data_IF_114842203824
#
_entry.id   IF_114842203824
#
_cell.length_a   1.000
_cell.length_b   1.000
_cell.length_c   1.000
_cell.angle_alpha   90.00
_cell.angle_beta   90.00
_cell.angle_gamma   90.00
#
_symmetry.space_group_name_H-M   'P 1'
#
loop_
_entity.id
_entity.type
_entity.pdbx_description
1 polymer ?
#
# COMPACT_ATOMS: atom_id res chain seq x y z
N UNK A 1 73.29 33.70 -0.51
CA UNK A 1 71.94 33.51 0.63
C UNK A 1 71.19 35.45 0.19
N UNK A 2 70.04 34.82 0.08
CA UNK A 2 68.94 34.94 0.97
C UNK A 2 67.67 33.86 1.09
N UNK A 3 66.96 34.12 2.21
CA UNK A 3 65.65 33.69 2.53
C UNK A 3 65.16 32.31 2.15
N UNK A 4 65.05 31.38 2.60
CA UNK A 4 63.50 30.20 3.07
C UNK A 4 62.42 30.75 3.80
N UNK A 5 61.46 31.44 2.79
CA UNK A 5 59.76 31.34 3.62
C UNK A 5 59.20 30.48 3.83
N UNK A 6 59.51 30.23 5.48
CA UNK A 6 58.61 29.11 6.23
C UNK A 6 56.96 29.30 5.85
N UNK A 7 56.72 28.61 4.92
CA UNK A 7 55.06 28.33 4.88
C UNK A 7 54.62 26.95 6.14
N UNK A 8 54.00 27.85 6.60
CA UNK A 8 53.28 27.43 8.00
C UNK A 8 51.77 26.71 7.44
N UNK A 9 51.77 25.54 6.63
CA UNK A 9 50.06 25.27 6.92
C UNK A 9 50.01 24.76 8.36
N UNK A 10 48.89 25.36 8.69
CA UNK A 10 47.26 25.52 9.53
C UNK A 10 46.68 24.42 9.14
N UNK A 11 46.67 23.41 9.92
CA UNK A 11 45.71 21.91 9.57
C UNK A 11 44.60 22.14 10.09
N UNK A 12 43.63 23.12 10.02
CA UNK A 12 42.76 23.13 10.79
C UNK A 12 41.83 22.08 10.79
N UNK A 13 41.78 21.22 11.72
CA UNK A 13 41.11 19.74 11.52
C UNK A 13 39.84 20.23 12.14
N UNK A 14 38.71 20.94 11.36
CA UNK A 14 36.99 21.04 11.28
C UNK A 14 36.46 19.48 11.87
N UNK A 15 36.55 19.08 12.42
CA UNK A 15 36.17 17.99 13.16
C UNK A 15 34.13 18.47 13.11
N UNK A 16 34.06 18.49 11.95
CA UNK A 16 32.06 18.67 11.80
C UNK A 16 31.54 17.55 12.94
N UNK A 17 31.10 17.94 14.01
CA UNK A 17 30.78 17.20 14.83
C UNK A 17 29.09 16.72 13.92
N UNK A 18 29.13 15.81 13.19
CA UNK A 18 27.67 15.11 12.80
C UNK A 18 27.03 15.20 13.97
N UNK A 19 25.81 15.94 14.45
CA UNK A 19 24.61 14.92 15.49
C UNK A 19 24.11 13.89 14.76
N UNK A 20 25.15 13.22 15.27
CA UNK A 20 24.42 11.29 14.71
C UNK A 20 23.59 11.39 15.98
N UNK A 21 22.77 9.94 15.84
CA UNK A 21 21.30 9.86 16.87
C UNK A 21 20.66 10.60 17.09
N UNK A 22 19.55 10.31 15.77
CA UNK A 22 17.77 10.29 16.68
C UNK A 22 17.90 9.59 17.68
N UNK A 23 17.76 9.54 18.91
CA UNK A 23 17.62 8.69 20.12
C UNK A 23 16.45 8.86 20.05
N UNK A 24 15.25 8.46 19.10
CA UNK A 24 13.57 8.60 18.87
C UNK A 24 13.01 7.30 18.61
N UNK A 25 12.22 6.45 18.35
CA UNK A 25 11.64 5.97 17.85
C UNK A 25 11.32 6.48 16.06
N UNK A 26 11.98 5.90 15.46
CA UNK A 26 11.52 6.18 13.64
C UNK A 26 10.31 5.03 13.07
N UNK A 27 9.52 5.50 12.55
CA UNK A 27 8.70 4.88 12.02
C UNK A 27 9.10 5.19 10.56
N UNK A 28 9.26 3.83 9.39
CA UNK A 28 9.06 4.19 8.48
C UNK A 28 7.61 4.47 7.93
N UNK A 29 6.89 4.95 6.99
CA UNK A 29 6.14 5.51 6.32
C UNK A 29 5.63 5.08 4.86
N UNK A 30 4.63 4.58 4.44
CA UNK A 30 4.34 4.10 2.65
C UNK A 30 3.36 4.85 2.11
N UNK A 31 3.06 5.61 1.28
CA UNK A 31 2.04 6.33 0.81
C UNK A 31 1.67 5.91 -0.24
N UNK A 32 0.85 5.73 -0.52
CA UNK A 32 -0.48 5.22 -1.64
C UNK A 32 -0.85 6.45 -2.07
N UNK A 33 -0.86 6.35 -3.94
CA UNK A 33 -0.93 7.58 -4.50
C UNK A 33 -2.59 7.20 -5.28
N UNK A 34 -2.60 8.43 -6.25
CA UNK A 34 -2.98 8.47 -7.84
C UNK A 34 -2.08 9.06 -8.58
N UNK A 35 -1.82 7.99 -9.46
CA UNK A 35 -0.93 8.77 -11.11
C UNK A 35 -0.98 9.03 -11.54
N UNK A 36 -2.34 10.18 -11.64
CA UNK A 36 -2.70 10.82 -13.12
C UNK A 36 -2.23 12.50 -13.12
N UNK A 37 -1.20 12.23 -12.46
CA UNK A 37 -0.34 13.62 -12.55
C UNK A 37 1.01 13.13 -12.28
N UNK A 38 1.74 13.41 -11.61
CA UNK A 38 3.21 13.85 -11.21
C UNK A 38 3.62 12.23 -10.45
N UNK A 39 2.49 11.94 -9.63
CA UNK A 39 2.82 10.89 -9.03
C UNK A 39 3.07 9.63 -9.79
N UNK A 40 4.87 8.91 -8.83
CA UNK A 40 5.23 7.57 -9.95
C UNK A 40 4.61 5.96 -9.42
N UNK A 41 3.61 6.42 -7.98
CA UNK A 41 2.79 5.18 -7.46
C UNK A 41 3.58 5.37 -5.59
N UNK A 42 3.92 4.48 -5.17
CA UNK A 42 4.10 4.33 -3.52
C UNK A 42 5.58 5.06 -3.36
N UNK A 43 5.22 6.08 -2.86
CA UNK A 43 6.57 6.91 -1.53
C UNK A 43 6.53 6.19 -0.34
N UNK A 44 8.07 6.71 0.34
CA UNK A 44 8.32 5.93 1.62
C UNK A 44 9.17 7.16 1.78
N UNK A 45 8.86 7.31 3.58
CA UNK A 45 9.83 8.38 4.21
C UNK A 45 9.94 7.70 5.79
N UNK A 46 11.33 8.39 6.36
CA UNK A 46 11.11 8.17 7.84
C UNK A 46 10.90 9.13 8.52
N UNK A 47 9.85 8.90 9.88
CA UNK A 47 8.93 9.74 10.46
C UNK A 47 9.96 9.62 12.00
N UNK A 48 10.68 10.96 12.62
CA UNK A 48 10.57 10.38 14.29
C UNK A 48 9.34 10.78 14.56
N UNK A 49 9.03 9.83 15.38
CA UNK A 49 7.66 9.73 16.14
C UNK A 49 7.65 10.57 17.89
N UNK A 50 8.97 11.01 17.99
CA UNK A 50 8.67 12.30 18.99
C UNK A 50 8.96 13.49 18.80
N UNK A 51 9.15 14.03 17.77
CA UNK A 51 9.24 15.17 16.86
C UNK A 51 8.56 15.36 15.93
N UNK A 52 7.89 14.57 15.13
CA UNK A 52 7.16 14.73 14.06
C UNK A 52 7.95 14.95 12.84
N UNK A 53 9.31 14.97 12.58
CA UNK A 53 9.58 15.60 11.48
C UNK A 53 10.12 13.98 10.83
N UNK A 54 10.01 14.63 9.60
CA UNK A 54 9.82 13.85 8.15
C UNK A 54 11.50 13.71 7.56
N UNK A 55 11.97 12.84 6.76
CA UNK A 55 12.47 12.87 5.73
C UNK A 55 11.74 13.28 4.33
N UNK A 56 12.45 13.44 3.19
CA UNK A 56 11.96 14.12 2.20
C UNK A 56 11.54 12.34 1.72
N UNK A 57 10.41 12.28 1.12
CA UNK A 57 9.75 11.29 0.75
C UNK A 57 10.44 10.58 -1.38
N UNK A 58 11.06 9.58 -0.65
CA UNK A 58 11.43 8.98 -2.21
C UNK A 58 10.26 8.18 -2.17
N UNK A 59 11.00 7.51 -4.03
CA UNK A 59 9.61 6.67 -4.50
C UNK A 59 10.38 5.15 -4.01
N UNK A 60 8.97 4.52 -3.82
CA UNK A 60 9.30 3.19 -2.60
C UNK A 60 9.17 2.00 -4.07
N UNK A 61 8.07 2.51 -4.88
CA UNK A 61 7.63 1.54 -6.13
C UNK A 61 6.90 2.42 -6.98
N UNK A 62 7.06 2.44 -8.32
CA UNK A 62 6.45 2.25 -9.30
C UNK A 62 5.44 1.69 -9.66
N UNK A 63 4.18 2.76 -9.47
CA UNK A 63 2.63 1.71 -9.50
C UNK A 63 1.64 2.21 -10.03
N UNK A 64 0.92 2.02 -10.74
CA UNK A 64 -0.66 2.71 -11.09
C UNK A 64 -1.63 2.80 -10.26
N UNK A 65 -1.70 4.34 -10.16
CA UNK A 65 -3.14 4.21 -9.04
C UNK A 65 -3.00 3.43 -7.88
N UNK A 66 -1.93 3.12 -6.72
CA UNK A 66 -1.50 2.55 -5.49
C UNK A 66 -2.32 3.45 -4.60
N UNK A 67 -3.67 3.38 -4.68
CA UNK A 67 -4.71 4.73 -3.63
C UNK A 67 -4.59 3.87 -2.57
N UNK A 68 -4.51 2.45 -2.27
CA UNK A 68 -4.53 1.74 -0.94
C UNK A 68 -3.30 0.97 -0.65
N UNK A 69 -2.75 0.64 0.37
CA UNK A 69 -2.11 -0.21 0.89
C UNK A 69 -1.73 -0.78 2.07
N UNK A 70 -1.29 -2.30 2.46
CA UNK A 70 -1.25 -2.47 3.55
C UNK A 70 0.04 -3.66 4.00
N UNK A 71 0.50 -3.43 4.75
CA UNK A 71 1.53 -4.47 5.25
C UNK A 71 0.48 -6.39 5.65
N UNK A 72 1.49 -6.92 5.72
CA UNK A 72 1.46 -8.52 5.99
C UNK A 72 1.52 -8.03 7.71
N UNK A 73 1.42 -9.02 8.60
CA UNK A 73 1.47 -9.17 10.18
C UNK A 73 2.90 -8.93 10.61
N UNK A 74 3.84 -9.60 9.84
CA UNK A 74 5.19 -9.34 10.20
C UNK A 74 5.90 -8.49 9.12
N UNK A 75 5.13 -7.54 8.65
CA UNK A 75 5.93 -6.40 7.67
C UNK A 75 7.21 -6.88 7.12
N UNK A 76 6.89 -7.73 6.28
CA UNK A 76 7.98 -8.29 5.19
C UNK A 76 7.72 -7.97 3.51
N UNK A 77 5.89 -7.85 3.31
CA UNK A 77 5.62 -7.59 2.48
C UNK A 77 4.24 -6.50 2.68
N UNK A 78 4.42 -5.75 1.64
CA UNK A 78 3.28 -4.73 1.44
C UNK A 78 2.67 -5.17 -0.03
N UNK A 79 1.17 -4.91 -0.17
CA UNK A 79 0.14 -5.13 -0.97
C UNK A 79 -0.50 -3.63 -1.53
N UNK A 80 -0.72 -3.90 -2.38
CA UNK A 80 -1.12 -2.23 -2.70
C UNK A 80 -2.18 -2.97 -3.70
N UNK A 81 -3.46 -2.17 -3.92
CA UNK A 81 -4.28 -2.20 -5.08
C UNK A 81 -3.52 -1.57 -6.34
N UNK A 82 -4.71 -1.78 -7.32
CA UNK A 82 -4.21 -0.99 -8.87
C UNK A 82 -5.62 -0.53 -9.19
N UNK A 83 -6.05 0.33 -8.44
CA UNK A 83 -7.56 1.65 -8.72
C UNK A 83 -7.99 1.39 -10.39
N UNK A 84 -8.06 0.67 -11.03
CA UNK A 84 -8.35 1.18 -12.40
C UNK A 84 -10.07 0.23 -12.75
N UNK A 85 -10.23 0.64 -14.06
CA UNK A 85 -11.24 0.26 -14.38
C UNK A 85 -10.44 -1.67 -15.24
N UNK A 86 -10.07 -1.36 -15.77
CA UNK A 86 -8.94 -2.10 -16.42
C UNK A 86 -7.56 -2.48 -16.19
N UNK A 87 -7.31 -3.53 -15.61
CA UNK A 87 -5.98 -3.78 -15.19
C UNK A 87 -5.24 -4.78 -16.25
N UNK A 88 -3.73 -4.53 -16.67
CA UNK A 88 -3.68 -6.02 -17.38
C UNK A 88 -3.98 -7.61 -17.16
N UNK A 89 -4.07 -8.19 -18.30
CA UNK A 89 -4.49 -9.56 -18.16
C UNK A 89 -6.18 -9.31 -17.85
N UNK A 90 -6.81 -8.62 -17.61
CA UNK A 90 -8.44 -8.58 -17.39
C UNK A 90 -9.33 -9.42 -18.34
N UNK A 91 -8.52 -9.35 -19.95
CA UNK A 91 -9.18 -9.06 -21.14
C UNK A 91 -10.48 -8.62 -21.25
N UNK A 92 -10.37 -7.35 -20.62
CA UNK A 92 -11.68 -6.42 -20.89
C UNK A 92 -12.76 -6.70 -20.26
N UNK A 93 -13.24 -7.79 -19.12
CA UNK A 93 -13.59 -8.13 -18.17
C UNK A 93 -14.22 -7.00 -16.98
N UNK A 94 -13.28 -5.94 -17.04
CA UNK A 94 -13.10 -4.72 -16.01
C UNK A 94 -12.74 -4.98 -14.17
N UNK A 95 -11.79 -5.34 -14.58
CA UNK A 95 -10.79 -5.81 -12.83
C UNK A 95 -10.03 -4.55 -13.12
N UNK A 96 -9.69 -4.31 -12.10
CA UNK A 96 -8.43 -3.79 -11.76
C UNK A 96 -7.63 -4.65 -10.88
N UNK A 97 -6.60 -4.62 -10.16
CA UNK A 97 -5.24 -5.02 -9.76
C UNK A 97 -4.60 -4.92 -8.20
N UNK A 98 -4.41 -6.05 -7.72
CA UNK A 98 -3.35 -5.93 -6.51
C UNK A 98 -1.98 -6.35 -7.14
N UNK A 99 -1.25 -5.88 -6.46
CA UNK A 99 0.45 -6.18 -6.63
C UNK A 99 1.01 -6.46 -5.16
N UNK A 100 1.64 -7.12 -5.07
CA UNK A 100 2.22 -7.62 -3.59
C UNK A 100 3.60 -6.98 -4.00
N UNK A 101 4.32 -6.73 -2.88
CA UNK A 101 5.91 -6.42 -2.75
C UNK A 101 6.82 -6.96 -2.00
N UNK A 102 7.82 -7.07 -1.46
CA UNK A 102 8.84 -7.38 -0.42
C UNK A 102 9.29 -6.58 -0.35
N UNK A 103 9.52 -5.71 1.26
CA UNK A 103 10.24 -4.73 1.97
C UNK A 103 11.63 -5.03 2.11
N UNK A 104 12.44 -4.05 1.17
CA UNK A 104 13.76 -4.22 2.14
C UNK A 104 13.87 -3.39 3.60
N UNK A 105 14.17 -4.06 4.73
CA UNK A 105 13.77 -3.76 5.67
C UNK A 105 15.20 -2.39 6.17
N UNK A 106 16.26 -2.64 5.50
CA UNK A 106 16.84 -1.54 5.77
C UNK A 106 16.76 0.02 5.07
N UNK A 107 16.43 -0.34 3.72
CA UNK A 107 16.00 0.77 3.19
C UNK A 107 15.14 1.50 2.91
N UNK A 108 13.45 0.69 3.00
CA UNK A 108 12.34 0.79 2.73
C UNK A 108 11.88 0.62 1.26
N UNK A 109 13.08 0.13 0.28
CA UNK A 109 12.57 0.23 -1.25
C UNK A 109 11.57 -1.18 -1.24
N UNK A 110 10.80 -1.42 -2.53
CA UNK A 110 9.69 -2.23 -2.40
C UNK A 110 10.01 -2.80 -3.93
N UNK A 111 10.27 -4.48 -3.77
CA UNK A 111 10.87 -4.96 -4.93
C UNK A 111 9.12 -6.06 -5.22
N UNK A 112 8.78 -5.37 -6.18
CA UNK A 112 7.90 -6.23 -6.52
C UNK A 112 7.95 -7.80 -7.16
N UNK A 113 6.54 -8.07 -6.44
CA UNK A 113 6.57 -10.07 -6.26
C UNK A 113 6.07 -10.53 -7.61
N UNK A 114 4.51 -9.45 -7.63
CA UNK A 114 3.44 -10.18 -8.49
C UNK A 114 2.39 -9.44 -8.97
N UNK A 115 1.34 -9.31 -9.72
CA UNK A 115 -0.12 -8.94 -9.54
C UNK A 115 -0.85 -10.05 -9.86
N UNK A 116 -2.05 -9.65 -9.66
CA UNK A 116 -3.13 -10.61 -9.97
C UNK A 116 -4.51 -9.94 -9.97
N UNK A 117 -5.39 -10.39 -10.96
CA UNK A 117 -7.17 -9.88 -10.45
C UNK A 117 -7.26 -9.48 -9.47
N UNK A 118 -7.68 -8.51 -8.97
CA UNK A 118 -9.03 -8.22 -7.46
C UNK A 118 -10.22 -8.70 -7.92
N UNK A 119 -10.54 -9.18 -9.21
CA UNK A 119 -11.72 -9.76 -9.56
C UNK A 119 -13.01 -8.83 -10.19
N UNK A 120 -12.94 -7.28 -9.75
CA UNK A 120 -13.97 -6.34 -10.15
C UNK A 120 -12.95 -4.88 -10.39
N UNK A 121 -13.40 -4.21 -10.82
CA UNK A 121 -13.07 -3.28 -10.99
C UNK A 121 -12.95 -2.22 -9.88
N UNK A 122 -11.39 -1.02 -10.32
CA UNK A 122 -11.50 0.49 -8.92
C UNK A 122 -11.55 -0.88 -7.65
N UNK A 123 -10.04 -1.74 -7.44
CA UNK A 123 -10.22 -1.95 -5.87
C UNK A 123 -9.24 -0.85 -5.19
N UNK A 124 -10.28 -0.18 -4.06
CA UNK A 124 -9.95 1.11 -3.46
C UNK A 124 -9.23 0.81 -2.07
N UNK A 125 -9.68 -0.36 -1.58
CA UNK A 125 -8.74 -0.75 -0.44
C UNK A 125 -8.95 -2.43 -0.13
N UNK A 126 -8.08 -2.50 0.74
CA UNK A 126 -7.24 -4.12 1.33
C UNK A 126 -7.16 -4.18 2.52
N UNK A 127 -7.07 -5.31 2.92
CA UNK A 127 -6.82 -5.77 3.86
C UNK A 127 -6.03 -7.38 3.99
N UNK A 128 -4.74 -7.60 4.79
CA UNK A 128 -4.11 -8.62 5.06
C UNK A 128 -4.96 -9.62 6.44
N UNK A 129 -5.12 -10.82 6.30
CA UNK A 129 -5.76 -11.13 7.35
C UNK A 129 -4.46 -11.52 8.65
N UNK A 130 -4.83 -11.65 9.68
CA UNK A 130 -4.02 -11.88 10.53
C UNK A 130 -3.40 -13.21 10.55
N UNK A 131 -3.57 -14.08 10.14
CA UNK A 131 -2.50 -14.97 9.43
C UNK A 131 -1.38 -14.98 8.59
N UNK A 132 -1.40 -13.52 7.54
CA UNK A 132 -1.00 -13.59 6.07
C UNK A 132 -1.00 -14.59 5.05
N UNK A 133 -2.32 -15.04 4.90
CA UNK A 133 -2.31 -16.48 4.36
C UNK A 133 -3.54 -15.47 3.51
N UNK A 134 -4.38 -14.72 3.52
CA UNK A 134 -4.99 -13.74 1.85
C UNK A 134 -4.74 -12.14 2.65
N UNK A 135 -5.31 -11.82 1.29
CA UNK A 135 -5.75 -10.23 1.36
C UNK A 135 -6.86 -10.48 0.36
N UNK A 136 -7.79 -9.54 1.06
CA UNK A 136 -9.23 -9.07 1.19
C UNK A 136 -9.11 -8.05 0.12
N UNK A 137 -9.82 -8.03 -0.90
CA UNK A 137 -10.32 -6.61 -1.25
C UNK A 137 -11.72 -6.32 -1.74
N UNK A 138 -11.80 -5.07 -1.92
CA UNK A 138 -13.08 -4.05 -1.72
C UNK A 138 -12.79 -3.31 -3.22
N UNK A 139 -13.69 -3.71 -4.74
CA UNK A 139 -13.59 -3.47 -5.44
C UNK A 139 -14.84 -2.33 -5.70
N UNK A 140 -14.59 -1.37 -5.51
CA UNK A 140 -15.52 0.09 -5.65
C UNK A 140 -16.47 0.12 -7.10
N UNK A 141 -15.85 0.06 -7.94
CA UNK A 141 -15.75 0.17 -9.62
C UNK A 141 -17.05 -0.98 -9.49
N UNK A 142 -16.71 -1.67 -9.69
CA UNK A 142 -17.60 -3.78 -9.72
C UNK A 142 -18.36 -3.38 -8.50
N UNK A 143 -18.48 -3.08 -7.22
CA UNK A 143 -19.77 -3.57 -6.53
C UNK A 143 -19.38 -4.63 -5.76
N UNK A 144 -17.83 -5.13 -5.54
CA UNK A 144 -17.94 -6.78 -5.03
C UNK A 144 -16.37 -6.72 -4.45
N UNK A 145 -16.33 -7.76 -3.52
CA UNK A 145 -15.17 -8.17 -2.84
C UNK A 145 -14.89 -9.74 -3.20
N UNK A 146 -13.41 -9.53 -3.02
CA UNK A 146 -12.75 -11.16 -3.30
C UNK A 146 -11.40 -11.34 -2.51
N UNK A 147 -10.97 -12.09 -2.12
CA UNK A 147 -9.99 -12.72 -1.14
C UNK A 147 -9.18 -13.44 -2.26
N UNK A 148 -7.69 -13.13 -2.27
CA UNK A 148 -6.62 -13.44 -3.10
C UNK A 148 -5.86 -14.14 -1.90
N UNK A 149 -5.25 -15.36 -2.00
CA UNK A 149 -4.37 -16.17 -1.01
C UNK A 149 -3.16 -15.73 -1.53
N UNK A 150 -2.05 -15.98 -0.29
CA UNK A 150 -0.95 -15.52 -0.25
C UNK A 150 0.13 -17.06 -0.11
N UNK A 151 1.13 -16.72 -1.16
CA UNK A 151 2.07 -17.86 -1.27
C UNK A 151 3.04 -17.48 -0.05
N UNK A 152 3.16 -18.84 0.14
CA UNK A 152 4.78 -18.76 1.23
C UNK A 152 6.29 -17.52 1.06
N UNK A 153 6.14 -17.26 -0.16
CA UNK A 153 7.50 -16.20 -0.93
C UNK A 153 6.57 -14.77 -0.62
N UNK A 154 5.18 -14.45 -0.55
CA UNK A 154 4.47 -13.41 -0.22
C UNK A 154 4.14 -12.87 -2.06
N UNK A 155 3.88 -13.87 -2.57
CA UNK A 155 3.37 -13.75 -4.01
C UNK A 155 1.71 -14.33 -4.03
N UNK A 156 1.28 -13.27 -4.79
CA UNK A 156 -0.42 -13.24 -4.85
C UNK A 156 -1.15 -14.56 -5.79
N UNK A 157 -1.98 -15.68 -5.14
CA UNK A 157 -2.44 -16.33 -5.97
C UNK A 157 -3.76 -15.49 -6.70
N UNK A 158 -3.86 -16.28 -7.69
CA UNK A 158 -5.59 -16.11 -8.28
C UNK A 158 -6.68 -16.27 -7.02
N UNK A 159 -7.36 -15.49 -7.19
CA UNK A 159 -8.73 -14.99 -6.39
C UNK A 159 -9.70 -16.27 -6.18
N UNK A 160 -9.55 -16.68 -4.75
CA UNK A 160 -10.20 -18.21 -4.44
C UNK A 160 -11.44 -17.80 -3.93
N UNK A 161 -11.95 -17.07 -3.88
CA UNK A 161 -13.26 -16.12 -3.19
C UNK A 161 -13.98 -14.81 -4.11
N UNK A 162 -14.87 -14.87 -4.62
CA UNK A 162 -15.24 -13.56 -5.23
C UNK A 162 -17.10 -13.55 -4.99
N UNK A 163 -17.04 -12.03 -4.26
CA UNK A 163 -18.69 -11.77 -4.31
C UNK A 163 -19.39 -10.59 -4.71
N UNK A 164 -20.14 -10.96 -6.13
CA UNK A 164 -20.96 -9.43 -6.36
C UNK A 164 -21.70 -9.55 -5.63
N UNK A 165 -22.05 -7.74 -5.10
CA UNK A 165 -22.93 -7.40 -4.59
C UNK A 165 -24.34 -7.01 -5.87
N UNK A 166 -25.50 -6.62 -4.69
CA UNK A 166 -26.41 -6.54 -5.85
C UNK A 166 -27.39 -5.32 -4.64
N UNK A 167 -28.38 -4.59 -5.55
CA UNK A 167 -29.37 -3.40 -4.81
C UNK A 167 -28.56 -2.48 -5.59
N UNK A 168 -28.92 -1.36 -4.66
CA UNK A 168 -29.04 0.24 -4.77
C UNK A 168 -29.66 0.83 -3.37
N UNK A 169 -29.25 2.29 -3.29
CA UNK A 169 -29.85 3.03 -2.22
C UNK A 169 -30.41 4.47 -2.46
N UNK A 170 -30.95 4.90 -1.87
CA UNK A 170 -31.66 6.48 -1.82
C UNK A 170 -31.02 7.37 -2.84
N UNK A 171 -29.66 7.62 -2.91
CA UNK A 171 -29.06 8.76 -3.16
C UNK A 171 -28.70 8.05 -5.28
N UNK A 172 -29.72 8.40 -5.59
CA UNK A 172 -29.59 8.21 -7.12
C UNK A 172 -28.28 8.63 -7.81
N UNK A 173 -27.38 9.65 -7.45
CA UNK A 173 -26.33 9.64 -8.24
C UNK A 173 -25.03 9.01 -7.87
N UNK A 174 -25.13 8.36 -6.37
CA UNK A 174 -23.97 7.66 -6.00
C UNK A 174 -24.49 6.56 -5.26
N UNK A 175 -25.56 5.75 -5.75
CA UNK A 175 -26.01 4.51 -5.43
C UNK A 175 -27.04 3.85 -5.80
N UNK A 176 -26.80 3.96 -7.28
CA UNK A 176 -27.39 3.30 -8.73
C UNK A 176 -27.08 2.03 -8.45
N UNK A 177 -26.04 1.52 -7.97
CA UNK A 177 -25.58 0.03 -7.93
C UNK A 177 -24.82 0.04 -6.75
N UNK A 178 -24.12 -1.06 -6.22
CA UNK A 178 -23.35 -1.24 -5.15
C UNK A 178 -21.87 -0.87 -5.51
N UNK A 179 -21.19 -0.38 -4.18
CA UNK A 179 -19.83 0.31 -3.98
C UNK A 179 -19.30 -0.08 -3.28
N UNK A 180 -18.93 -1.64 -2.89
CA UNK A 180 -17.89 -2.04 -1.87
C UNK A 180 -16.63 -0.80 -1.49
N UNK A 181 -16.37 -0.04 -0.49
CA UNK A 181 -15.74 0.49 -0.04
C UNK A 181 -14.22 -0.04 0.81
N UNK A 182 -14.94 -0.89 1.72
CA UNK A 182 -13.72 -1.13 2.61
C UNK A 182 -13.97 -2.56 3.05
N UNK A 183 -13.11 -3.30 3.26
CA UNK A 183 -13.34 -4.58 3.94
C UNK A 183 -12.24 -4.85 5.04
N UNK A 184 -13.27 -5.38 6.81
CA UNK A 184 -11.86 -5.15 7.38
C UNK A 184 -12.63 -6.32 8.08
N UNK A 185 -11.66 -7.15 8.95
CA UNK A 185 -11.32 -8.54 9.64
C UNK A 185 -11.59 -8.12 10.99
N UNK A 186 -13.12 -9.08 11.67
CA UNK A 186 -12.82 -9.63 12.65
C UNK A 186 -11.41 -9.23 13.70
N UNK A 187 -11.20 -8.97 15.14
CA UNK A 187 -9.97 -9.11 15.61
C UNK A 187 -10.00 -10.90 15.96
N UNK A 188 -10.85 -11.39 16.12
CA UNK A 188 -10.51 -13.11 16.00
C UNK A 188 -10.36 -13.84 14.62
N UNK A 189 -10.25 -12.98 12.89
CA UNK A 189 -10.15 -13.63 12.49
C UNK A 189 -11.07 -14.30 11.58
N UNK A 190 -12.52 -13.87 12.12
CA UNK A 190 -13.75 -15.04 11.76
C UNK A 190 -14.80 -14.30 11.17
N UNK A 191 -14.52 -12.96 11.20
CA UNK A 191 -15.55 -12.43 10.04
C UNK A 191 -14.80 -11.37 9.25
N UNK A 192 -15.31 -11.53 8.06
CA UNK A 192 -15.32 -10.25 7.01
C UNK A 192 -16.46 -9.09 6.97
N UNK A 193 -15.92 -7.74 7.61
CA UNK A 193 -17.27 -6.90 7.51
C UNK A 193 -16.56 -5.92 6.20
N UNK A 194 -17.68 -6.01 5.41
CA UNK A 194 -17.65 -5.24 4.37
C UNK A 194 -18.98 -3.83 4.29
N UNK A 195 -18.20 -2.55 4.09
CA UNK A 195 -18.89 -1.25 4.03
C UNK A 195 -19.57 -0.93 2.79
N UNK A 196 -20.62 -1.33 2.16
CA UNK A 196 -20.78 -0.81 0.89
C UNK A 196 -21.79 0.26 0.97
N UNK A 197 -21.23 1.47 -0.07
CA UNK A 197 -21.58 2.96 0.37
C UNK A 197 -22.45 2.47 -0.96
N UNK A 198 -22.98 1.71 -1.98
CA UNK A 198 -23.92 1.81 -2.67
C UNK A 198 -25.58 1.27 -2.29
N UNK A 199 -25.60 0.53 -1.32
CA UNK A 199 -25.98 -0.53 -0.81
C UNK A 199 -26.65 0.54 0.88
N UNK A 200 -25.75 1.49 1.74
CA UNK A 200 -25.76 1.72 3.14
C UNK A 200 -25.99 0.73 3.95
N UNK A 201 -24.96 0.00 3.98
CA UNK A 201 -24.88 -1.39 4.93
C UNK A 201 -23.44 -2.23 4.85
N UNK A 202 -23.33 -2.65 6.07
CA UNK A 202 -22.25 -3.09 6.47
C UNK A 202 -22.64 -4.56 5.91
N UNK A 203 -21.92 -5.55 5.54
CA UNK A 203 -22.25 -6.88 5.07
C UNK A 203 -21.55 -7.39 6.01
N UNK A 204 -21.45 -8.76 6.14
CA UNK A 204 -20.70 -9.77 7.14
C UNK A 204 -20.80 -10.82 6.45
N UNK A 205 -19.44 -11.72 6.33
CA UNK A 205 -19.33 -13.10 5.61
C UNK A 205 -18.55 -13.36 6.76
N UNK A 206 -18.77 -14.82 6.88
CA UNK A 206 -17.93 -15.90 7.76
C UNK A 206 -16.43 -15.92 7.21
N UNK A 207 -15.59 -15.87 7.46
CA UNK A 207 -14.17 -15.67 6.83
C UNK A 207 -13.40 -16.96 7.82
#
# INVERSE_FOLDING_TARGET
>A
MPSLSRLLLSLTCVVALAPNVWAGDTARVYIGSYTRGDSKGIYTFELDLETGKATEAVVAAELTNPSFVAFDPHHHYLYAVNEVADFPGSSGKGAGGVTGFRINADTGELTKLNSQLSGGAGPCHLSVDHTGKNVLVANYGGGSVAVLPINDDGTLKEASSFIQHAGSSVNERRQQGPHAHSVNLSPDNKYAFVADLGLDKVLIYRF
#
